data_IF_492511656103
#
_entry.id   IF_492511656103
#
_cell.length_a   1.000
_cell.length_b   1.000
_cell.length_c   1.000
_cell.angle_alpha   90.00
_cell.angle_beta   90.00
_cell.angle_gamma   90.00
#
_symmetry.space_group_name_H-M   'P 1'
#
loop_
_entity.id
_entity.type
_entity.pdbx_description
1 polymer ?
#
# COMPACT_ATOMS: atom_id res chain seq x y z
N UNK A 1 -29.88 8.65 -71.93
CA UNK A 1 -31.00 9.54 -71.97
C UNK A 1 -32.03 9.63 -70.14
N UNK A 2 -32.16 10.02 -69.40
CA UNK A 2 -31.64 11.83 -69.30
C UNK A 2 -31.83 11.81 -67.54
N UNK A 3 -30.67 12.95 -67.05
CA UNK A 3 -30.31 12.77 -65.36
C UNK A 3 -31.42 13.62 -64.73
N UNK A 4 -31.39 12.94 -63.21
CA UNK A 4 -31.55 13.48 -62.21
C UNK A 4 -31.14 13.18 -60.90
N UNK A 5 -29.75 14.45 -60.83
CA UNK A 5 -29.40 14.34 -59.64
C UNK A 5 -30.63 15.57 -58.90
N UNK A 6 -30.35 15.01 -57.42
CA UNK A 6 -29.59 16.60 -56.25
C UNK A 6 -28.48 15.65 -55.36
N UNK A 7 -27.73 16.92 -55.02
CA UNK A 7 -27.09 17.00 -54.11
C UNK A 7 -27.72 16.32 -52.93
N UNK A 8 -26.84 16.49 -51.58
CA UNK A 8 -27.00 16.69 -50.42
C UNK A 8 -25.75 16.49 -49.75
N UNK A 9 -24.98 16.67 -48.68
CA UNK A 9 -24.62 16.92 -47.49
C UNK A 9 -23.59 16.05 -46.75
N UNK A 10 -22.21 16.09 -47.00
CA UNK A 10 -21.37 16.64 -45.50
C UNK A 10 -21.74 15.02 -44.24
N UNK A 11 -20.97 14.15 -44.14
CA UNK A 11 -20.68 13.80 -42.95
C UNK A 11 -19.47 13.27 -42.44
N UNK A 12 -18.02 14.35 -42.25
CA UNK A 12 -17.02 13.62 -41.93
C UNK A 12 -17.32 13.20 -40.75
N UNK A 13 -17.34 11.55 -40.65
CA UNK A 13 -17.14 10.82 -39.51
C UNK A 13 -15.90 10.72 -39.08
N UNK A 14 -15.58 11.90 -38.07
CA UNK A 14 -14.58 12.50 -37.40
C UNK A 14 -14.06 10.89 -36.40
N UNK A 15 -13.09 10.29 -36.66
CA UNK A 15 -11.89 9.36 -35.62
C UNK A 15 -11.90 10.11 -34.02
N UNK A 16 -12.27 8.97 -33.13
CA UNK A 16 -12.01 9.69 -31.85
C UNK A 16 -11.17 7.98 -31.07
N UNK A 17 -10.58 7.39 -31.53
CA UNK A 17 -9.89 6.43 -31.07
C UNK A 17 -9.74 6.58 -29.53
N UNK A 18 -10.63 6.40 -28.23
CA UNK A 18 -10.00 6.46 -27.09
C UNK A 18 -9.57 5.16 -26.65
N UNK A 19 -8.34 5.87 -26.70
CA UNK A 19 -6.96 5.13 -25.96
C UNK A 19 -6.99 5.41 -24.62
N UNK A 20 -7.67 4.75 -24.19
CA UNK A 20 -7.99 5.14 -22.74
C UNK A 20 -6.61 4.64 -21.83
N UNK A 21 -5.44 5.73 -21.46
CA UNK A 21 -4.13 5.80 -21.15
C UNK A 21 -4.57 4.74 -19.81
N UNK A 22 -3.51 3.54 -19.91
CA UNK A 22 -3.38 2.90 -18.50
C UNK A 22 -2.54 3.62 -17.99
N UNK A 23 -2.53 4.25 -17.15
CA UNK A 23 -1.41 5.04 -16.46
C UNK A 23 -1.41 3.78 -15.09
N UNK A 24 -0.84 2.85 -15.62
CA UNK A 24 -0.57 1.86 -14.89
C UNK A 24 0.82 1.99 -14.77
N UNK A 25 1.57 2.92 -13.78
CA UNK A 25 2.94 2.71 -13.35
C UNK A 25 3.62 1.43 -13.25
N UNK A 26 4.82 1.48 -13.87
CA UNK A 26 5.28 -0.24 -14.20
C UNK A 26 5.81 -0.61 -13.02
N UNK A 27 5.24 -1.42 -12.61
CA UNK A 27 5.39 -2.32 -11.25
C UNK A 27 6.50 -2.98 -11.10
N UNK A 28 7.48 -1.84 -11.00
CA UNK A 28 9.22 -2.43 -10.69
C UNK A 28 9.26 -3.86 -10.14
N UNK A 29 9.51 -5.19 -10.81
CA UNK A 29 9.75 -6.44 -10.65
C UNK A 29 10.64 -6.14 -9.45
N UNK A 30 10.46 -6.95 -8.33
CA UNK A 30 11.36 -7.15 -7.10
C UNK A 30 12.01 -8.12 -7.72
N UNK A 31 13.44 -7.12 -7.58
CA UNK A 31 15.04 -7.62 -7.74
C UNK A 31 15.48 -7.90 -6.34
N UNK A 32 15.48 -9.32 -5.76
CA UNK A 32 15.54 -9.73 -4.49
C UNK A 32 15.49 -10.94 -3.68
N UNK A 33 15.79 -11.52 -3.23
CA UNK A 33 14.70 -12.59 -2.18
C UNK A 33 13.39 -12.04 -1.64
N UNK A 34 12.41 -12.67 -1.86
CA UNK A 34 11.16 -12.23 -1.08
C UNK A 34 11.34 -12.24 0.48
N UNK A 35 11.95 -13.21 0.79
CA UNK A 35 12.65 -13.75 1.99
C UNK A 35 13.92 -14.13 2.43
N UNK A 36 14.00 -13.23 3.48
CA UNK A 36 15.68 -13.03 4.22
C UNK A 36 15.72 -13.77 5.31
N UNK A 37 16.48 -14.56 6.03
CA UNK A 37 16.80 -15.01 7.02
C UNK A 37 17.86 -14.35 7.80
N UNK A 38 18.13 -13.58 9.08
CA UNK A 38 19.03 -12.98 10.25
C UNK A 38 19.63 -14.54 10.74
N UNK A 39 20.44 -14.29 11.42
CA UNK A 39 21.69 -15.04 12.40
C UNK A 39 20.88 -16.15 13.47
N UNK A 40 19.76 -15.14 13.60
CA UNK A 40 19.09 -15.46 14.92
C UNK A 40 18.11 -16.55 14.39
N UNK A 41 17.97 -16.83 12.97
CA UNK A 41 16.80 -17.62 12.23
C UNK A 41 15.46 -16.83 12.32
N UNK A 42 15.23 -15.58 12.02
CA UNK A 42 14.17 -14.65 11.48
C UNK A 42 14.00 -14.80 10.58
N UNK A 43 12.70 -14.51 10.15
CA UNK A 43 12.56 -14.51 8.87
C UNK A 43 12.14 -12.72 8.84
N UNK A 44 12.27 -11.97 7.32
CA UNK A 44 12.11 -11.12 6.99
C UNK A 44 11.32 -10.84 5.20
N UNK A 45 10.65 -10.21 5.72
CA UNK A 45 10.04 -10.15 3.73
C UNK A 45 10.38 -8.76 3.38
N UNK A 46 10.67 -9.09 1.94
CA UNK A 46 11.08 -7.45 1.37
C UNK A 46 9.83 -6.98 1.30
N UNK A 47 9.59 -5.72 1.50
CA UNK A 47 9.15 -4.86 0.93
C UNK A 47 9.34 -3.73 0.52
N UNK A 48 8.34 -3.77 -1.35
CA UNK A 48 9.71 -3.22 -2.11
C UNK A 48 9.33 -1.57 -1.89
N UNK A 49 10.31 -0.81 -3.23
CA UNK A 49 9.65 0.67 -3.26
C UNK A 49 8.61 0.74 -3.92
N UNK A 50 8.19 2.16 -3.41
CA UNK A 50 6.65 2.29 -4.33
C UNK A 50 5.51 3.20 -3.27
N UNK A 51 5.03 3.65 -4.06
CA UNK A 51 4.04 4.58 -2.96
C UNK A 51 3.00 4.16 -2.68
N UNK A 52 2.09 4.42 -1.02
CA UNK A 52 1.18 4.41 -0.80
C UNK A 52 0.42 5.50 0.02
N UNK A 53 -0.97 5.28 0.13
CA UNK A 53 -1.67 6.41 0.95
C UNK A 53 -1.39 5.95 2.30
N UNK A 54 -0.92 6.62 3.01
CA UNK A 54 -0.96 6.57 4.54
C UNK A 54 -1.80 7.33 5.27
N UNK A 55 -2.63 6.78 6.98
CA UNK A 55 -3.51 7.38 7.46
C UNK A 55 -4.95 6.86 6.90
N UNK A 56 -5.95 7.19 7.95
CA UNK A 56 -7.51 6.73 7.79
C UNK A 56 -8.19 8.25 7.39
N UNK A 57 -8.92 7.64 6.74
CA UNK A 57 -10.09 8.69 6.32
C UNK A 57 -11.73 8.37 6.67
N UNK A 58 -11.35 7.14 7.57
CA UNK A 58 -12.63 6.39 8.13
C UNK A 58 -13.41 7.37 9.28
N UNK A 59 -14.57 6.94 8.90
CA UNK A 59 -15.92 7.54 9.80
C UNK A 59 -16.22 7.02 10.98
N UNK A 60 -16.21 7.66 11.76
CA UNK A 60 -16.61 6.58 13.16
C UNK A 60 -17.61 6.24 13.55
N UNK A 61 -18.70 6.51 12.44
CA UNK A 61 -19.98 5.67 12.60
C UNK A 61 -19.97 4.23 12.06
N UNK A 62 -19.36 4.20 10.92
CA UNK A 62 -18.38 3.17 10.04
C UNK A 62 -17.81 1.91 11.08
N UNK A 63 -16.41 2.70 11.46
CA UNK A 63 -16.23 1.89 12.69
C UNK A 63 -16.82 1.40 13.72
N UNK A 64 -17.36 2.29 14.08
CA UNK A 64 -18.49 1.68 15.07
C UNK A 64 -19.54 0.11 14.93
N UNK A 65 -19.90 0.21 13.71
CA UNK A 65 -20.49 -0.88 12.86
C UNK A 65 -19.68 -2.08 12.72
N UNK A 66 -18.60 -1.55 12.38
CA UNK A 66 -17.72 -3.24 11.55
C UNK A 66 -17.18 -3.12 13.25
N UNK A 67 -16.73 -2.76 13.80
CA UNK A 67 -16.52 -3.07 15.53
C UNK A 67 -17.64 -2.47 16.41
N UNK A 68 -18.59 -3.75 16.69
CA UNK A 68 -19.41 -2.72 17.64
C UNK A 68 -19.47 -3.19 19.12
N UNK A 69 -18.32 -4.66 18.95
CA UNK A 69 -17.59 -4.60 20.80
C UNK A 69 -16.85 -3.24 21.53
N UNK A 70 -16.29 -2.57 20.64
CA UNK A 70 -15.26 -1.49 21.22
C UNK A 70 -16.59 -0.31 21.56
N UNK A 71 -15.80 0.30 22.38
CA UNK A 71 -16.44 1.67 22.54
C UNK A 71 -16.25 2.93 21.70
N UNK A 72 -17.32 3.42 21.61
CA UNK A 72 -17.79 4.12 20.42
C UNK A 72 -16.77 5.35 20.31
N UNK A 73 -16.28 5.94 21.50
CA UNK A 73 -15.13 7.03 21.90
C UNK A 73 -13.69 6.64 21.40
N UNK A 74 -13.36 5.90 20.96
CA UNK A 74 -12.00 5.09 20.49
C UNK A 74 -11.79 5.30 19.28
N UNK A 75 -13.12 5.61 18.62
CA UNK A 75 -13.31 5.87 17.12
C UNK A 75 -13.10 7.81 16.91
N UNK A 76 -13.73 8.34 17.83
CA UNK A 76 -13.56 9.84 17.83
C UNK A 76 -11.91 10.18 18.02
N UNK A 77 -10.98 9.49 18.82
CA UNK A 77 -10.07 9.75 19.11
C UNK A 77 -8.69 9.28 18.29
N UNK A 78 -8.90 9.22 17.03
CA UNK A 78 -8.20 8.80 15.86
C UNK A 78 -8.09 9.64 15.04
N UNK A 79 -8.23 11.13 15.33
CA UNK A 79 -7.60 12.38 14.68
C UNK A 79 -6.55 12.30 14.14
N UNK A 80 -5.76 12.16 15.11
CA UNK A 80 -4.10 11.41 14.75
C UNK A 80 -3.75 10.68 13.52
N UNK A 81 -4.80 10.17 12.94
CA UNK A 81 -4.28 9.18 11.65
C UNK A 81 -4.76 9.93 10.68
N UNK A 82 -5.38 11.09 10.58
CA UNK A 82 -5.93 11.32 9.59
C UNK A 82 -4.66 12.81 9.48
N UNK A 83 -4.31 13.32 8.33
CA UNK A 83 -4.89 12.95 7.02
C UNK A 83 -4.49 11.82 6.37
N UNK A 84 -5.16 11.28 5.15
CA UNK A 84 -4.95 10.36 4.19
C UNK A 84 -3.64 11.09 3.52
N UNK A 85 -2.78 10.67 3.10
CA UNK A 85 -1.54 11.58 2.46
C UNK A 85 -0.71 10.25 1.92
N UNK A 86 0.11 10.34 0.83
CA UNK A 86 0.91 9.71 -0.08
C UNK A 86 2.05 9.46 0.39
N UNK A 87 2.57 8.51 1.04
CA UNK A 87 3.77 8.07 1.38
C UNK A 87 4.32 7.56 0.19
N UNK A 88 6.09 7.63 -0.04
CA UNK A 88 6.98 7.15 -1.06
C UNK A 88 7.45 6.26 -0.35
N UNK A 89 7.85 5.18 -0.32
CA UNK A 89 9.26 4.35 0.04
C UNK A 89 10.52 4.74 -1.06
N UNK A 90 11.51 5.13 -1.31
CA UNK A 90 12.23 5.67 -2.13
C UNK A 90 13.19 4.10 -2.29
N UNK A 91 13.45 3.54 -1.26
CA UNK A 91 14.46 2.56 -1.45
C UNK A 91 13.59 1.19 -0.55
N UNK A 92 13.65 -0.17 -1.39
CA UNK A 92 13.14 -1.52 -1.13
C UNK A 92 14.02 -1.82 0.66
N UNK A 93 13.20 -2.42 1.59
CA UNK A 93 13.78 -2.18 2.75
C UNK A 93 13.63 -4.38 3.13
N UNK A 94 13.56 -4.63 4.18
CA UNK A 94 13.05 -5.68 4.75
C UNK A 94 12.77 -5.44 6.46
N UNK A 95 11.35 -5.65 6.24
CA UNK A 95 10.49 -5.77 7.34
C UNK A 95 10.28 -7.24 8.15
N UNK A 96 10.50 -7.60 9.60
CA UNK A 96 9.51 -8.35 10.26
C UNK A 96 8.93 -9.24 9.87
N UNK A 97 8.83 -10.54 9.38
CA UNK A 97 7.09 -10.84 9.33
C UNK A 97 6.32 -11.28 10.40
N UNK A 98 7.12 -11.14 11.60
CA UNK A 98 6.42 -11.61 12.87
C UNK A 98 7.64 -10.70 13.79
N UNK A 99 6.48 -9.88 14.74
CA UNK A 99 7.05 -9.20 16.28
C UNK A 99 8.02 -10.54 16.17
N UNK A 100 9.44 -9.55 17.44
CA UNK A 100 10.26 -10.15 18.17
C UNK A 100 9.79 -10.94 19.15
N UNK A 101 9.75 -12.36 19.14
CA UNK A 101 9.51 -13.29 20.37
C UNK A 101 10.31 -12.85 21.61
N UNK A 102 10.21 -13.35 22.69
CA UNK A 102 10.90 -13.44 23.77
C UNK A 102 11.96 -14.38 24.01
N UNK A 103 11.64 -15.68 22.83
CA UNK A 103 12.94 -16.68 22.44
C UNK A 103 13.83 -15.81 21.53
N UNK A 104 13.47 -15.12 20.90
CA UNK A 104 14.85 -14.16 19.33
C UNK A 104 15.31 -13.31 20.87
N UNK A 105 14.93 -12.87 21.24
CA UNK A 105 15.16 -12.23 22.46
C UNK A 105 16.46 -12.27 23.08
N UNK A 106 16.06 -13.59 24.17
CA UNK A 106 17.00 -14.14 24.12
C UNK A 106 18.30 -14.74 23.70
N UNK A 107 17.92 -14.86 22.43
CA UNK A 107 19.53 -15.46 21.88
C UNK A 107 20.12 -14.31 21.59
N UNK A 108 19.40 -13.54 21.81
CA UNK A 108 20.29 -11.85 21.15
C UNK A 108 21.05 -11.65 21.95
N UNK A 109 20.40 -11.71 23.54
CA UNK A 109 21.13 -11.29 25.18
C UNK A 109 22.77 -12.47 24.98
N UNK A 110 22.22 -13.87 24.77
CA UNK A 110 23.06 -14.76 24.65
C UNK A 110 24.05 -14.50 24.21
N UNK A 111 24.10 -14.27 22.63
CA UNK A 111 24.78 -13.84 21.36
C UNK A 111 25.86 -12.52 21.65
N UNK A 112 25.14 -11.86 22.02
CA UNK A 112 25.61 -10.17 22.41
C UNK A 112 26.29 -9.75 23.91
N UNK A 113 25.62 -10.09 25.07
CA UNK A 113 26.07 -10.49 26.07
C UNK A 113 25.34 -8.74 26.71
N UNK A 114 24.41 -8.55 25.85
CA UNK A 114 23.47 -7.09 25.95
C UNK A 114 23.12 -7.24 27.66
N UNK A 115 22.66 -6.53 28.07
CA UNK A 115 21.69 -6.20 28.97
C UNK A 115 21.17 -5.08 29.37
N UNK A 116 19.15 -6.04 29.37
CA UNK A 116 18.57 -4.68 29.09
C UNK A 116 18.62 -3.65 30.35
N UNK A 117 18.03 -2.65 30.05
CA UNK A 117 17.83 -1.62 30.85
C UNK A 117 16.34 -1.69 32.00
N UNK A 118 16.46 -1.63 33.09
CA UNK A 118 15.17 -2.00 34.21
C UNK A 118 13.93 -0.90 33.32
N UNK A 119 12.87 -0.83 33.58
CA UNK A 119 12.11 0.39 32.80
C UNK A 119 11.65 0.94 34.34
#
# INVERSE_FOLDING_TARGET
MTHFAPAFACALALLAATAAAQDAAPALQPTGSAVWSNSLGMAFVRIPAGSFAMGSAEDPEVLARDFPLLERQRFELLADEAPVHQVRISRAFYMGQHEVTVGQFRRFIEASGYRPEPE
#
